data_IF_495412009977
#
_entry.id   IF_495412009977
#
_cell.length_a   1.000
_cell.length_b   1.000
_cell.length_c   1.000
_cell.angle_alpha   90.00
_cell.angle_beta   90.00
_cell.angle_gamma   90.00
#
_symmetry.space_group_name_H-M   'P 1'
#
loop_
_entity.id
_entity.type
_entity.pdbx_description
1 polymer ?
#
# COMPACT_ATOMS: atom_id res chain seq x y z
N UNK A 1 -20.43 15.07 -7.38
CA UNK A 1 -18.87 13.92 -7.34
C UNK A 1 -18.34 14.97 -6.62
N UNK A 2 -17.49 14.00 -5.53
CA UNK A 2 -16.45 14.61 -4.39
C UNK A 2 -15.46 15.07 -5.06
N UNK A 3 -15.21 14.11 -6.54
CA UNK A 3 -13.96 14.59 -7.23
C UNK A 3 -13.78 16.09 -7.84
N UNK A 4 -15.71 16.84 -8.12
CA UNK A 4 -15.50 18.07 -8.57
C UNK A 4 -15.48 19.06 -7.62
N UNK A 5 -15.75 18.93 -6.54
CA UNK A 5 -15.77 19.60 -5.32
C UNK A 5 -13.92 19.87 -4.96
N UNK A 6 -13.35 18.92 -5.14
CA UNK A 6 -12.07 19.06 -4.66
C UNK A 6 -11.47 20.31 -5.66
N UNK A 7 -11.19 19.43 -7.17
CA UNK A 7 -11.09 20.68 -8.05
C UNK A 7 -12.03 22.11 -8.01
N UNK A 8 -12.86 22.21 -8.04
CA UNK A 8 -13.50 23.86 -7.33
C UNK A 8 -12.60 24.17 -6.43
N UNK A 9 -12.55 23.81 -5.27
CA UNK A 9 -11.53 23.72 -3.90
C UNK A 9 -10.16 24.25 -4.70
N UNK A 10 -9.77 22.95 -5.32
CA UNK A 10 -8.32 23.69 -5.43
C UNK A 10 -8.58 25.23 -6.41
N UNK A 11 -8.96 25.05 -7.34
CA UNK A 11 -9.15 26.73 -7.98
C UNK A 11 -8.97 27.79 -7.26
N UNK A 12 -9.79 27.70 -5.85
CA UNK A 12 -10.30 28.98 -5.15
C UNK A 12 -8.92 28.75 -4.42
N UNK A 13 -8.13 28.04 -4.01
CA UNK A 13 -6.78 27.78 -3.51
C UNK A 13 -5.89 28.14 -4.29
N UNK A 14 -5.82 27.94 -4.87
CA UNK A 14 -4.77 28.47 -6.35
C UNK A 14 -4.72 29.77 -7.06
N UNK A 15 -6.31 30.45 -6.58
CA UNK A 15 -6.43 31.75 -7.04
C UNK A 15 -6.06 32.96 -6.02
N UNK A 16 -6.06 31.99 -4.54
CA UNK A 16 -5.52 33.23 -3.22
C UNK A 16 -4.18 33.29 -3.11
N UNK A 17 -4.11 34.69 -2.89
CA UNK A 17 -2.29 34.85 -2.88
C UNK A 17 -1.31 34.74 -2.19
N UNK A 18 -2.25 34.88 -0.66
CA UNK A 18 -1.64 34.05 0.43
C UNK A 18 -1.36 32.70 0.50
N UNK A 19 -2.14 31.61 -0.44
CA UNK A 19 -2.03 30.72 -0.19
C UNK A 19 -1.26 29.56 -1.10
N UNK A 20 -0.33 29.05 -0.55
CA UNK A 20 0.95 28.00 -1.20
C UNK A 20 -0.15 27.02 -0.96
N UNK A 21 -0.50 26.20 -2.60
CA UNK A 21 -0.76 24.67 -2.14
C UNK A 21 0.42 23.43 -2.48
N UNK A 22 0.42 22.56 -1.78
CA UNK A 22 1.44 21.79 -2.51
C UNK A 22 1.13 20.02 -2.20
N UNK A 23 0.52 19.88 -3.52
CA UNK A 23 -0.28 18.44 -3.35
C UNK A 23 0.63 17.39 -3.81
N UNK A 24 0.69 16.13 -2.46
CA UNK A 24 2.13 15.18 -2.71
C UNK A 24 0.95 14.01 -3.14
N UNK A 25 1.43 13.06 -3.90
CA UNK A 25 1.20 11.63 -4.43
C UNK A 25 2.45 11.11 -4.84
N UNK A 26 1.98 9.69 -5.27
CA UNK A 26 2.90 8.78 -5.81
C UNK A 26 2.54 8.77 -7.26
N UNK A 27 3.39 8.35 -7.94
CA UNK A 27 3.14 8.41 -9.62
C UNK A 27 2.29 7.23 -9.81
N UNK A 28 2.22 6.20 -9.58
CA UNK A 28 0.63 5.87 -9.74
C UNK A 28 -0.78 5.98 -9.62
N UNK A 29 -0.75 7.01 -9.11
CA UNK A 29 -2.01 8.06 -8.51
C UNK A 29 -2.41 8.96 -9.42
N UNK A 30 -1.23 9.27 -10.23
CA UNK A 30 -1.49 11.04 -11.06
C UNK A 30 -2.63 10.80 -12.13
N UNK A 31 -2.88 9.45 -12.22
CA UNK A 31 -4.80 9.69 -13.50
C UNK A 31 -5.59 9.89 -12.23
N UNK A 32 -5.51 10.10 -11.57
CA UNK A 32 -6.93 10.80 -10.67
C UNK A 32 -6.69 12.41 -10.98
N UNK A 33 -5.65 12.96 -11.28
CA UNK A 33 -5.57 14.30 -11.97
C UNK A 33 -5.68 14.41 -13.39
N UNK A 34 -6.32 12.94 -14.35
CA UNK A 34 -5.72 13.18 -15.62
C UNK A 34 -7.67 13.63 -15.84
N UNK A 35 -8.99 13.81 -14.92
CA UNK A 35 -10.20 13.87 -14.95
C UNK A 35 -9.81 15.08 -14.96
N UNK A 36 -9.15 16.09 -14.68
CA UNK A 36 -9.18 17.46 -14.63
C UNK A 36 -9.07 18.04 -15.97
N UNK A 37 -7.61 16.83 -17.04
CA UNK A 37 -7.37 17.86 -17.87
C UNK A 37 -8.56 17.67 -19.07
N UNK A 38 -9.50 17.49 -18.95
CA UNK A 38 -10.74 16.70 -19.61
C UNK A 38 -10.63 17.88 -20.72
N UNK A 39 -9.99 18.54 -21.65
CA UNK A 39 -10.01 19.54 -23.14
C UNK A 39 -9.52 20.64 -22.62
N UNK A 40 -8.47 20.74 -22.84
CA UNK A 40 -7.27 22.14 -23.07
C UNK A 40 -6.18 21.59 -24.75
N UNK A 41 -6.64 20.87 -25.56
CA UNK A 41 -6.22 21.12 -26.70
C UNK A 41 -6.97 21.13 -27.98
N UNK A 42 -6.96 23.10 -28.11
CA UNK A 42 -7.24 23.30 -29.21
C UNK A 42 -6.18 23.25 -30.43
N UNK A 43 -6.58 22.16 -31.54
CA UNK A 43 -6.10 22.21 -32.59
C UNK A 43 -6.55 23.18 -33.41
N UNK A 44 -6.15 24.40 -33.99
CA UNK A 44 -6.20 25.38 -34.76
C UNK A 44 -6.35 24.68 -36.25
N UNK A 45 -8.00 24.41 -36.57
CA UNK A 45 -8.54 24.61 -37.94
C UNK A 45 -9.34 24.30 -37.98
N UNK A 46 -10.63 25.05 -38.81
CA UNK A 46 -11.96 24.94 -38.80
C UNK A 46 -11.74 23.31 -39.28
N UNK A 47 -12.60 22.23 -39.24
CA UNK A 47 -13.55 21.47 -39.58
C UNK A 47 -14.34 20.55 -38.65
N UNK A 48 -15.36 20.90 -38.65
CA UNK A 48 -16.45 19.75 -37.65
C UNK A 48 -16.29 18.43 -37.94
N UNK A 49 -16.00 17.62 -37.02
CA UNK A 49 -16.86 16.29 -37.30
C UNK A 49 -17.94 15.93 -35.91
N UNK A 50 -19.27 15.69 -36.39
CA UNK A 50 -20.10 15.50 -35.79
C UNK A 50 -19.81 14.47 -34.54
N UNK A 51 -19.35 14.07 -33.40
CA UNK A 51 -19.75 12.65 -32.44
C UNK A 51 -19.81 13.38 -31.50
N UNK A 52 -21.24 14.33 -30.77
CA UNK A 52 -21.40 14.88 -29.13
C UNK A 52 -21.49 13.90 -28.64
N UNK A 53 -20.16 12.81 -27.96
CA UNK A 53 -19.91 12.41 -26.81
C UNK A 53 -19.99 13.09 -25.64
N UNK A 54 -20.38 13.70 -24.88
CA UNK A 54 -20.71 14.72 -23.85
C UNK A 54 -19.31 15.22 -23.02
N UNK A 55 -18.90 16.37 -23.06
CA UNK A 55 -17.95 16.62 -22.62
C UNK A 55 -18.57 16.37 -20.60
N UNK A 56 -17.31 15.92 -19.73
CA UNK A 56 -17.97 15.24 -18.29
C UNK A 56 -18.93 16.47 -17.77
N UNK A 57 -18.62 17.77 -17.96
CA UNK A 57 -19.36 19.09 -17.09
C UNK A 57 -20.26 19.21 -18.10
N UNK A 58 -21.98 18.57 -18.36
CA UNK A 58 -22.77 18.89 -18.98
C UNK A 58 -23.55 20.09 -18.18
N UNK A 59 -23.50 20.92 -18.47
CA UNK A 59 -23.94 22.67 -18.25
C UNK A 59 -23.70 23.44 -17.02
N UNK A 60 -22.29 23.17 -16.70
CA UNK A 60 -21.62 24.07 -15.64
C UNK A 60 -20.45 24.85 -15.96
N UNK A 61 -19.57 25.60 -15.29
CA UNK A 61 -18.49 25.99 -15.50
C UNK A 61 -17.25 24.87 -15.79
N UNK A 62 -16.33 24.86 -15.93
CA UNK A 62 -15.27 24.23 -15.95
C UNK A 62 -14.08 24.35 -14.87
N UNK A 63 -14.04 23.89 -14.07
CA UNK A 63 -13.42 23.99 -12.91
C UNK A 63 -11.60 24.81 -12.99
N UNK A 64 -11.58 24.21 -14.51
CA UNK A 64 -9.97 24.19 -15.59
C UNK A 64 -10.13 25.99 -15.57
N UNK A 65 -10.84 26.20 -15.54
CA UNK A 65 -11.14 28.12 -16.21
C UNK A 65 -10.42 28.73 -14.77
N UNK A 66 -10.68 28.08 -13.45
CA UNK A 66 -10.25 28.76 -12.75
C UNK A 66 -8.55 28.09 -12.25
N UNK A 67 -7.78 27.83 -12.91
CA UNK A 67 -6.59 27.11 -13.13
C UNK A 67 -5.47 28.17 -13.75
N UNK A 68 -6.11 29.22 -14.75
CA UNK A 68 -5.21 29.86 -15.35
C UNK A 68 -3.49 29.72 -14.82
N UNK A 69 -3.74 30.36 -13.43
CA UNK A 69 -2.05 30.15 -12.93
C UNK A 69 -1.00 29.46 -12.95
N UNK A 70 -1.66 27.98 -13.18
CA UNK A 70 -0.82 26.71 -13.62
C UNK A 70 -0.73 26.69 -14.71
N UNK A 71 -1.26 27.42 -15.62
CA UNK A 71 -1.19 27.20 -17.16
C UNK A 71 -2.44 25.91 -17.46
N UNK A 72 -3.49 25.90 -16.58
CA UNK A 72 -4.40 24.67 -16.71
C UNK A 72 -3.78 23.65 -17.02
N UNK A 73 -2.98 22.82 -16.35
CA UNK A 73 -1.94 21.67 -16.55
C UNK A 73 -1.32 21.64 -14.85
N UNK A 74 -1.92 20.36 -14.22
CA UNK A 74 -1.55 20.44 -13.10
C UNK A 74 -0.71 19.58 -13.35
N UNK A 75 -0.40 18.63 -14.12
CA UNK A 75 0.69 17.43 -14.56
C UNK A 75 1.80 18.06 -15.37
N UNK A 76 1.75 19.62 -15.59
CA UNK A 76 3.29 19.77 -16.29
C UNK A 76 4.42 19.34 -15.61
N UNK A 77 5.38 19.28 -16.48
CA UNK A 77 6.80 19.16 -15.96
C UNK A 77 7.46 20.26 -15.04
N UNK A 78 6.69 21.75 -15.48
CA UNK A 78 7.08 23.06 -14.38
C UNK A 78 6.53 22.63 -13.12
N UNK A 79 5.77 21.87 -12.91
CA UNK A 79 5.12 22.27 -11.34
C UNK A 79 4.72 20.83 -10.83
N UNK A 80 5.89 19.85 -11.19
CA UNK A 80 6.28 18.54 -10.48
C UNK A 80 7.43 18.73 -10.57
N UNK A 81 7.57 18.03 -8.78
CA UNK A 81 8.97 18.29 -8.04
C UNK A 81 8.94 16.43 -7.76
N UNK A 82 10.03 15.61 -8.53
CA UNK A 82 9.90 14.67 -7.69
C UNK A 82 10.50 14.10 -6.19
N UNK A 83 9.80 13.71 -5.53
CA UNK A 83 10.81 13.08 -4.27
C UNK A 83 11.15 11.72 -4.39
N UNK A 84 12.39 11.49 -4.17
CA UNK A 84 13.33 10.50 -4.61
C UNK A 84 13.80 10.05 -3.49
N UNK A 85 14.86 9.13 -3.46
CA UNK A 85 15.25 8.66 -1.96
C UNK A 85 16.63 9.82 -2.01
N UNK A 86 16.85 9.85 -0.84
CA UNK A 86 17.94 10.79 0.09
C UNK A 86 19.25 10.42 -0.53
N UNK A 87 20.50 11.36 -0.94
CA UNK A 87 21.61 10.92 -0.68
C UNK A 87 22.20 10.55 1.07
N UNK A 88 23.27 10.15 1.29
CA UNK A 88 23.31 10.03 2.19
C UNK A 88 23.47 11.43 3.12
N UNK A 89 24.43 12.22 2.58
CA UNK A 89 24.43 13.55 3.13
C UNK A 89 23.35 14.39 3.29
N UNK A 90 22.30 14.16 2.28
CA UNK A 90 20.81 14.38 2.59
C UNK A 90 20.02 14.14 3.86
N UNK A 91 19.99 12.48 3.66
CA UNK A 91 19.59 11.86 5.13
C UNK A 91 20.26 12.24 6.40
N UNK A 92 21.16 12.46 6.35
CA UNK A 92 22.45 13.13 7.60
C UNK A 92 21.62 14.05 8.01
N UNK A 93 21.67 15.61 7.04
CA UNK A 93 21.62 16.67 6.95
C UNK A 93 19.93 16.64 7.45
N UNK A 94 18.92 15.89 7.43
CA UNK A 94 17.90 15.97 7.35
C UNK A 94 17.79 15.60 8.91
N UNK A 95 17.85 14.36 9.32
CA UNK A 95 18.48 13.95 10.74
C UNK A 95 18.91 14.78 11.98
N UNK A 96 19.90 15.55 11.23
CA UNK A 96 21.02 16.46 12.07
C UNK A 96 20.01 17.97 12.72
N UNK A 97 19.18 18.25 11.08
CA UNK A 97 18.31 19.15 11.55
C UNK A 97 16.99 18.89 12.60
N UNK A 98 16.16 18.18 12.05
CA UNK A 98 15.02 17.67 13.10
C UNK A 98 15.55 18.14 14.12
N UNK A 99 16.62 16.27 14.38
CA UNK A 99 16.86 16.60 16.30
C UNK A 99 17.27 17.89 16.68
N UNK A 100 18.15 18.36 16.11
CA UNK A 100 18.24 20.06 16.69
C UNK A 100 17.16 21.18 17.18
N UNK A 101 16.33 20.67 16.12
CA UNK A 101 15.04 21.64 16.23
C UNK A 101 13.84 20.94 17.58
N UNK A 102 14.30 19.53 17.97
CA UNK A 102 13.76 18.61 18.64
C UNK A 102 13.86 18.99 20.10
N UNK A 103 13.32 18.39 21.15
CA UNK A 103 13.69 17.91 22.49
C UNK A 103 14.80 16.11 22.52
N UNK A 104 14.78 15.95 21.18
CA UNK A 104 15.29 14.80 20.85
C UNK A 104 16.17 14.58 20.02
N UNK A 105 17.86 14.09 20.80
CA UNK A 105 19.08 14.37 21.17
C UNK A 105 19.34 13.43 20.14
N UNK A 106 19.84 13.34 19.40
CA UNK A 106 20.73 11.81 18.37
C UNK A 106 22.48 12.29 18.57
N UNK A 107 22.72 11.09 19.31
CA UNK A 107 24.44 11.05 19.05
C UNK A 107 24.70 11.08 17.91
N UNK A 108 25.97 11.60 17.40
CA UNK A 108 26.46 11.73 16.18
C UNK A 108 26.72 10.49 15.26
N UNK A 109 27.32 9.58 16.45
CA UNK A 109 27.82 8.59 16.26
C UNK A 109 26.72 7.52 16.03
N UNK A 110 25.20 7.77 16.40
CA UNK A 110 23.93 7.25 16.03
C UNK A 110 23.49 7.35 14.71
N UNK A 111 23.69 8.85 14.37
CA UNK A 111 23.04 9.59 12.92
C UNK A 111 23.98 8.56 11.68
N UNK A 112 25.50 8.52 12.18
CA UNK A 112 26.33 8.02 11.14
C UNK A 112 25.76 6.57 10.30
N UNK A 113 26.24 5.97 11.34
CA UNK A 113 25.57 4.53 11.61
C UNK A 113 23.92 4.03 10.86
N UNK A 114 23.07 5.09 11.54
CA UNK A 114 21.81 4.88 11.49
C UNK A 114 21.94 5.00 9.50
N UNK A 115 22.78 6.24 9.25
CA UNK A 115 22.29 6.32 7.56
C UNK A 115 22.92 5.23 6.81
N UNK A 116 24.13 4.72 7.25
CA UNK A 116 25.01 4.31 6.66
C UNK A 116 23.84 2.35 6.49
N UNK A 117 23.21 2.57 7.10
CA UNK A 117 22.24 1.09 7.76
C UNK A 117 20.94 1.07 6.32
N UNK A 118 20.48 1.93 6.47
CA UNK A 118 19.15 2.70 6.00
C UNK A 118 19.55 2.93 4.15
N UNK A 119 20.70 3.07 3.94
CA UNK A 119 20.91 3.54 2.80
C UNK A 119 21.92 1.94 1.94
N UNK A 120 22.37 0.99 2.84
CA UNK A 120 22.22 -0.22 2.18
C UNK A 120 23.00 -0.45 1.48
N UNK A 121 22.87 -1.49 0.01
CA UNK A 121 23.55 -1.49 -0.45
C UNK A 121 23.44 -0.11 -1.87
N UNK A 122 22.23 -0.05 -1.76
CA UNK A 122 21.81 1.17 -3.18
C UNK A 122 22.81 2.61 -2.67
N UNK A 123 23.34 2.92 -1.48
CA UNK A 123 24.02 3.80 -0.96
C UNK A 123 22.67 5.06 -1.21
N UNK A 124 21.39 4.87 -0.75
CA UNK A 124 20.44 6.34 -0.82
C UNK A 124 19.54 5.27 0.28
N UNK A 125 18.95 6.70 0.74
CA UNK A 125 18.26 6.10 1.97
C UNK A 125 16.60 6.36 1.82
N UNK A 126 16.16 5.80 1.50
CA UNK A 126 14.25 5.66 1.51
C UNK A 126 13.41 6.10 2.15
N UNK A 127 13.02 7.50 2.25
CA UNK A 127 12.28 8.38 3.13
C UNK A 127 11.29 7.77 3.92
N UNK A 128 10.52 6.52 3.50
CA UNK A 128 9.79 6.04 4.39
C UNK A 128 10.48 4.90 5.25
N UNK A 129 11.57 4.00 5.31
CA UNK A 129 11.99 3.57 6.37
C UNK A 129 13.05 4.40 7.03
N UNK A 130 13.54 5.52 6.38
CA UNK A 130 14.31 6.54 7.58
C UNK A 130 12.28 7.48 8.64
N UNK A 131 11.35 7.14 7.93
CA UNK A 131 10.40 7.46 8.78
C UNK A 131 9.86 6.60 10.31
N UNK A 132 9.56 5.33 9.49
CA UNK A 132 9.44 4.30 10.52
C UNK A 132 10.80 3.85 11.04
N UNK A 133 11.70 4.23 10.69
CA UNK A 133 13.11 3.92 12.23
C UNK A 133 13.17 5.01 12.80
N UNK A 134 13.30 6.32 12.45
CA UNK A 134 12.62 7.44 13.32
C UNK A 134 11.84 7.70 14.21
N UNK A 135 10.51 7.14 14.09
CA UNK A 135 9.27 6.91 14.56
C UNK A 135 9.74 5.98 15.91
N UNK A 136 10.41 4.70 15.63
CA UNK A 136 10.66 3.50 16.55
C UNK A 136 11.92 4.45 17.56
N UNK A 137 13.23 4.70 17.03
CA UNK A 137 14.13 5.73 17.78
C UNK A 137 13.71 6.74 18.59
N UNK A 138 12.39 7.41 18.42
CA UNK A 138 11.39 7.83 19.02
C UNK A 138 10.81 7.44 20.24
N UNK A 139 9.88 6.42 20.15
CA UNK A 139 9.07 5.68 20.65
C UNK A 139 9.71 4.51 21.32
N UNK A 140 10.72 4.73 21.68
CA UNK A 140 11.58 3.93 22.63
C UNK A 140 13.10 4.72 22.69
N UNK A 141 13.07 5.89 23.02
CA UNK A 141 13.87 6.66 23.71
C UNK A 141 15.60 6.38 23.27
N UNK A 142 15.63 5.59 22.13
CA UNK A 142 17.21 5.15 21.61
C UNK A 142 17.64 6.27 20.93
N UNK A 143 18.73 6.90 21.94
CA UNK A 143 19.88 8.24 21.40
C UNK A 143 20.50 7.84 21.19
N UNK A 144 21.34 6.61 21.80
CA UNK A 144 23.19 7.14 21.42
C UNK A 144 22.97 5.37 20.80
N UNK A 145 24.43 5.02 20.07
CA UNK A 145 24.89 4.03 19.05
C UNK A 145 25.05 2.81 19.64
N UNK A 146 25.20 3.10 20.95
CA UNK A 146 24.75 1.60 21.85
C UNK A 146 23.78 1.03 22.05
N UNK A 147 22.64 1.94 22.35
CA UNK A 147 20.99 1.03 22.46
C UNK A 147 20.32 0.68 21.14
N UNK A 148 21.44 1.62 19.63
CA UNK A 148 20.73 0.99 18.60
C UNK A 148 20.73 -0.20 17.98
N UNK A 149 22.18 -0.75 18.06
CA UNK A 149 23.27 -1.75 18.01
C UNK A 149 22.39 -2.99 19.48
N UNK A 150 22.35 -2.53 20.66
CA UNK A 150 21.24 -3.43 21.63
C UNK A 150 20.44 -3.82 20.86
N UNK A 151 19.57 -2.77 20.41
CA UNK A 151 17.98 -2.71 19.32
C UNK A 151 17.98 -3.74 18.40
N UNK A 152 18.94 -4.01 18.18
CA UNK A 152 18.97 -5.00 16.89
C UNK A 152 19.46 -3.73 15.25
N UNK A 153 19.48 -2.81 15.35
CA UNK A 153 19.83 -1.87 14.46
C UNK A 153 18.55 -1.97 14.12
N UNK A 154 18.39 -1.81 12.52
CA UNK A 154 17.82 -0.84 11.16
C UNK A 154 16.65 -2.43 11.18
N UNK A 155 17.47 -3.65 11.41
CA UNK A 155 16.24 -5.08 11.42
C UNK A 155 15.34 -4.89 12.52
N UNK A 156 16.18 -5.19 13.89
CA UNK A 156 15.46 -5.07 15.19
C UNK A 156 14.11 -3.97 15.17
N UNK A 157 14.65 -2.88 14.64
CA UNK A 157 13.44 -1.44 15.04
C UNK A 157 12.11 -1.80 13.58
N UNK A 158 12.68 -2.62 13.03
CA UNK A 158 11.70 -3.06 11.66
C UNK A 158 10.72 -3.75 12.41
N UNK A 159 11.21 -5.06 12.42
CA UNK A 159 10.87 -6.22 13.07
C UNK A 159 9.46 -5.77 14.05
N UNK A 160 10.17 -4.93 15.40
CA UNK A 160 9.40 -4.22 16.49
C UNK A 160 8.31 -3.75 16.21
N UNK A 161 8.25 -2.64 14.94
CA UNK A 161 7.46 -1.99 14.45
C UNK A 161 5.96 -3.22 13.55
N UNK A 162 6.68 -3.71 12.67
CA UNK A 162 5.57 -4.47 12.59
C UNK A 162 5.13 -5.35 13.35
N UNK A 163 5.66 -5.93 14.23
CA UNK A 163 5.32 -6.84 15.24
C UNK A 163 4.33 -5.66 16.55
N UNK A 164 4.55 -4.88 16.47
CA UNK A 164 3.49 -4.16 17.32
C UNK A 164 2.15 -3.67 16.44
N UNK A 165 2.33 -3.26 15.60
CA UNK A 165 1.09 -3.36 14.25
C UNK A 165 0.66 -4.89 14.96
N UNK A 166 0.91 -6.04 14.40
CA UNK A 166 0.51 -7.52 15.04
C UNK A 166 -0.20 -7.31 16.31
N UNK A 167 0.39 -6.65 17.36
CA UNK A 167 0.22 -6.72 19.13
C UNK A 167 -1.29 -6.19 19.18
N UNK A 168 -1.25 -5.02 18.24
CA UNK A 168 -2.58 -3.77 18.42
C UNK A 168 -3.97 -4.55 17.82
N UNK A 169 -3.80 -5.61 17.10
CA UNK A 169 -5.02 -6.53 16.86
C UNK A 169 -5.66 -7.10 17.51
N UNK A 170 -4.75 -7.74 19.39
CA UNK A 170 -5.00 -8.09 20.24
C UNK A 170 -4.80 -9.84 19.96
N UNK A 171 -4.37 -10.26 21.37
CA UNK A 171 -3.84 -11.74 21.33
C UNK A 171 -5.03 -12.56 20.46
N UNK A 172 -6.13 -12.44 20.72
CA UNK A 172 -6.75 -13.36 19.24
C UNK A 172 -6.69 -13.15 17.94
N UNK A 173 -6.15 -12.57 17.70
CA UNK A 173 -5.99 -12.37 16.11
C UNK A 173 -4.71 -11.88 15.67
N UNK A 174 -3.60 -12.18 16.90
CA UNK A 174 -2.31 -11.70 16.52
C UNK A 174 -1.97 -12.71 15.19
N UNK A 175 -2.18 -14.16 15.22
CA UNK A 175 -2.46 -15.23 14.33
C UNK A 175 -2.98 -14.74 12.70
N UNK A 176 -4.13 -14.58 13.00
CA UNK A 176 -4.64 -14.60 11.54
C UNK A 176 -3.64 -12.78 11.43
N UNK A 177 -3.74 -11.91 11.70
CA UNK A 177 -2.70 -10.69 11.59
C UNK A 177 -1.32 -10.59 10.72
N UNK A 178 -1.15 -11.72 11.09
CA UNK A 178 0.32 -11.91 10.68
C UNK A 178 -0.03 -12.97 8.97
N UNK A 179 -0.94 -14.11 8.71
CA UNK A 179 -1.36 -15.06 7.84
C UNK A 179 -2.09 -13.64 6.54
N UNK A 180 -2.68 -12.63 7.56
CA UNK A 180 -3.18 -11.87 6.40
C UNK A 180 -1.87 -10.98 5.53
N UNK A 181 -0.95 -10.30 6.37
CA UNK A 181 0.58 -9.88 6.13
C UNK A 181 0.83 -10.36 4.98
N UNK A 182 1.33 -11.77 5.37
CA UNK A 182 1.88 -12.83 4.62
C UNK A 182 1.64 -12.63 3.07
N UNK A 183 0.03 -13.15 3.06
CA UNK A 183 -0.77 -13.68 2.07
C UNK A 183 -0.35 -12.11 1.21
N UNK A 184 -0.67 -11.09 1.44
CA UNK A 184 -0.02 -9.49 0.73
C UNK A 184 1.16 -9.80 0.73
N UNK A 185 2.01 -10.47 0.70
CA UNK A 185 3.06 -10.36 -0.51
C UNK A 185 3.23 -11.85 -1.31
N UNK A 186 4.23 -11.72 -2.18
CA UNK A 186 4.63 -13.06 -2.69
C UNK A 186 6.12 -13.51 -2.78
N UNK A 187 6.11 -14.95 -3.24
CA UNK A 187 7.83 -15.47 -3.05
C UNK A 187 8.82 -14.56 -3.94
N UNK A 188 8.20 -13.71 -4.70
CA UNK A 188 9.12 -13.04 -5.78
C UNK A 188 9.25 -11.28 -5.42
N UNK A 189 8.36 -11.42 -3.89
CA UNK A 189 9.37 -9.92 -3.60
C UNK A 189 7.69 -9.16 -4.06
N UNK A 190 6.63 -9.35 -4.47
CA UNK A 190 5.96 -8.49 -4.35
C UNK A 190 5.02 -8.36 -3.68
N UNK A 191 3.63 -7.41 -3.83
CA UNK A 191 2.82 -6.91 -3.06
C UNK A 191 1.53 -7.30 -3.66
N UNK A 192 1.08 -8.34 -4.04
CA UNK A 192 -0.31 -8.58 -4.95
C UNK A 192 -1.55 -8.24 -3.86
N UNK A 193 -2.35 -7.65 -4.70
CA UNK A 193 -3.94 -6.66 -4.52
C UNK A 193 -4.94 -8.38 -4.07
N UNK A 194 -5.60 -8.22 -3.13
CA UNK A 194 -6.44 -9.58 -2.75
C UNK A 194 -7.74 -8.83 -2.31
N UNK A 195 -8.51 -9.39 -2.57
CA UNK A 195 -10.06 -8.92 -1.93
C UNK A 195 -10.18 -9.55 -0.34
N UNK A 196 -11.00 -9.20 -0.09
CA UNK A 196 -11.51 -9.41 1.63
C UNK A 196 -12.10 -11.23 1.21
N UNK A 197 -13.18 -11.54 0.01
CA UNK A 197 -12.91 -12.48 -0.02
C UNK A 197 -11.87 -13.65 0.03
N UNK A 198 -11.25 -13.06 -1.00
CA UNK A 198 -9.85 -14.15 -1.85
C UNK A 198 -8.95 -14.49 0.12
N UNK A 199 -8.71 -13.63 0.90
CA UNK A 199 -7.98 -13.53 2.19
C UNK A 199 -8.88 -14.15 3.22
N UNK A 200 -10.46 -14.01 3.06
CA UNK A 200 -11.56 -14.84 3.84
C UNK A 200 -11.25 -16.51 3.78
N UNK A 201 -11.23 -16.59 2.25
CA UNK A 201 -11.15 -18.36 1.84
C UNK A 201 -9.50 -19.51 2.31
N UNK A 202 -8.62 -18.33 2.20
CA UNK A 202 -7.49 -18.91 3.05
C UNK A 202 -7.48 -19.21 4.78
N UNK A 203 -8.40 -18.22 5.34
CA UNK A 203 -8.49 -17.88 7.28
C UNK A 203 -9.28 -19.14 7.09
N UNK A 204 -10.57 -19.46 6.85
CA UNK A 204 -11.52 -20.76 7.03
C UNK A 204 -12.44 -20.28 7.61
N UNK A 205 -12.20 -20.63 9.05
CA UNK A 205 -13.04 -20.31 10.34
C UNK A 205 -12.35 -19.58 10.97
N UNK A 206 -11.67 -19.04 10.85
CA UNK A 206 -11.19 -17.59 11.29
C UNK A 206 -11.81 -16.26 10.57
N UNK A 207 -12.26 -16.28 9.08
CA UNK A 207 -12.54 -15.07 8.52
C UNK A 207 -13.52 -14.03 9.00
N UNK A 208 -14.18 -14.58 10.33
CA UNK A 208 -14.99 -13.89 11.34
C UNK A 208 -14.21 -12.61 11.40
N UNK A 209 -12.70 -12.60 11.82
CA UNK A 209 -11.93 -11.86 12.68
C UNK A 209 -11.26 -10.95 11.40
N UNK A 210 -11.55 -11.60 10.45
CA UNK A 210 -10.83 -10.88 8.99
C UNK A 210 -11.02 -8.65 9.08
N UNK A 211 -12.39 -8.76 9.02
CA UNK A 211 -12.93 -7.34 9.57
C UNK A 211 -12.52 -6.29 10.27
N UNK A 212 -11.97 -6.98 11.52
CA UNK A 212 -11.20 -5.82 12.65
C UNK A 212 -9.93 -5.96 12.17
N UNK A 213 -9.13 -7.50 11.69
CA UNK A 213 -7.91 -7.05 11.72
C UNK A 213 -7.59 -6.30 10.23
N UNK A 214 -8.31 -6.04 9.07
CA UNK A 214 -7.68 -5.33 8.10
C UNK A 214 -8.05 -3.50 8.02
N UNK A 215 -9.03 -3.68 8.89
CA UNK A 215 -9.36 -2.03 9.39
C UNK A 215 -8.06 -1.60 10.08
N UNK A 216 -7.84 -2.23 11.23
CA UNK A 216 -6.02 -1.99 12.73
C UNK A 216 -5.21 -1.69 11.54
N UNK A 217 -5.16 -2.76 10.58
CA UNK A 217 -4.09 -2.74 9.14
C UNK A 217 -3.78 -1.80 8.37
N UNK A 218 -5.21 -1.29 8.34
CA UNK A 218 -5.67 -0.23 7.26
C UNK A 218 -5.30 1.25 8.03
N UNK A 219 -6.01 1.61 9.30
CA UNK A 219 -5.23 2.42 10.07
C UNK A 219 -4.08 2.58 10.47
N UNK A 220 -3.39 1.69 10.55
CA UNK A 220 -1.59 1.79 10.73
C UNK A 220 -1.05 1.78 10.04
N UNK A 221 -1.60 1.59 8.25
CA UNK A 221 -0.83 2.14 7.23
C UNK A 221 0.07 1.17 6.42
N UNK A 222 0.11 0.24 7.30
CA UNK A 222 0.30 -1.19 6.53
C UNK A 222 -0.09 -1.79 5.33
N UNK A 223 -1.33 -1.64 4.97
CA UNK A 223 -2.30 -1.82 4.18
C UNK A 223 -3.25 -0.96 3.60
N UNK A 224 -3.07 -0.58 2.58
CA UNK A 224 -4.20 0.37 1.33
C UNK A 224 -5.16 -0.26 1.49
N UNK A 225 -6.12 -0.24 1.41
CA UNK A 225 -7.64 -0.09 0.77
C UNK A 225 -7.59 1.03 -0.89
N UNK A 226 -7.81 -0.22 -1.80
CA UNK A 226 -8.12 -0.40 -3.27
C UNK A 226 -9.21 0.08 -3.58
N UNK A 227 -10.13 1.25 -3.58
CA UNK A 227 -11.29 0.89 -4.53
C UNK A 227 -11.11 -0.28 -5.87
N UNK A 228 -12.02 -0.69 -6.15
CA UNK A 228 -12.34 -1.23 -7.17
C UNK A 228 -13.90 -1.40 -7.94
N UNK A 229 -14.20 -2.01 -9.07
CA UNK A 229 -15.66 -1.52 -9.50
C UNK A 229 -16.33 -3.19 -8.80
N UNK A 230 -16.05 -3.90 -8.62
CA UNK A 230 -16.62 -5.02 -8.14
C UNK A 230 -16.66 -5.32 -6.57
N UNK A 231 -15.08 -5.09 -5.72
CA UNK A 231 -15.04 -5.44 -4.41
C UNK A 231 -13.55 -4.60 -4.00
N UNK A 232 -13.54 -3.79 -2.93
CA UNK A 232 -12.47 -3.43 -2.42
C UNK A 232 -11.18 -4.07 -2.39
N UNK A 233 -10.09 -4.14 -2.61
CA UNK A 233 -8.65 -4.69 -2.71
C UNK A 233 -7.76 -4.23 -1.46
N UNK A 234 -7.29 -4.98 -1.30
CA UNK A 234 -6.21 -4.56 0.08
C UNK A 234 -4.50 -5.32 -0.80
N UNK A 235 -3.95 -4.04 -0.37
CA UNK A 235 -2.50 -4.34 -0.64
C UNK A 235 -1.58 -3.78 0.60
N UNK A 236 -0.16 -4.13 0.47
CA UNK A 236 0.51 -3.69 1.21
C UNK A 236 1.43 -2.22 0.96
N UNK A 237 1.28 -1.39 1.55
CA UNK A 237 1.75 0.18 0.96
C UNK A 237 3.14 0.02 0.54
N UNK A 238 4.27 -0.82 0.88
CA UNK A 238 5.39 -0.42 0.51
C UNK A 238 6.10 -1.77 0.21
N UNK A 239 6.91 -1.49 -0.94
CA UNK A 239 7.75 -2.96 -1.06
C UNK A 239 8.86 -3.38 -0.19
N UNK A 240 9.62 -2.51 0.33
CA UNK A 240 10.26 -2.55 1.35
C UNK A 240 9.79 -3.75 2.46
N UNK A 241 8.87 -3.55 2.70
CA UNK A 241 8.04 -4.21 3.96
C UNK A 241 7.83 -5.46 3.22
N UNK A 242 7.98 -6.20 2.13
CA UNK A 242 8.21 -7.59 1.56
C UNK A 242 8.92 -8.59 2.26
N UNK A 243 10.28 -7.43 2.01
CA UNK A 243 11.84 -8.38 2.49
C UNK A 243 11.66 -8.55 3.98
N UNK A 244 11.32 -8.05 5.04
CA UNK A 244 10.68 -7.83 6.49
C UNK A 244 9.50 -8.81 7.15
N UNK A 245 8.87 -9.01 6.00
CA UNK A 245 7.59 -9.65 6.52
C UNK A 245 7.83 -11.57 6.35
N UNK A 246 8.84 -11.45 5.29
CA UNK A 246 9.26 -12.97 5.07
C UNK A 246 10.67 -13.43 5.39
N UNK A 247 11.07 -12.67 6.37
CA UNK A 247 12.48 -12.95 7.51
C UNK A 247 11.87 -13.65 8.64
N UNK A 248 12.98 -15.13 8.36
CA UNK A 248 12.61 -16.41 9.41
C UNK A 248 12.46 -15.93 11.18
N UNK A 249 13.22 -14.52 11.30
CA UNK A 249 13.12 -13.98 12.48
C UNK A 249 11.21 -13.46 13.24
N UNK A 250 10.41 -13.41 12.23
CA UNK A 250 9.46 -13.01 12.40
C UNK A 250 8.49 -14.34 12.62
N UNK A 251 9.07 -15.45 12.99
CA UNK A 251 8.49 -16.82 13.06
C UNK A 251 7.15 -16.59 12.58
N UNK A 252 7.11 -15.93 11.09
CA UNK A 252 6.10 -15.97 10.10
C UNK A 252 6.19 -17.51 8.97
N UNK A 253 7.58 -17.99 9.20
CA UNK A 253 8.07 -19.45 8.47
C UNK A 253 6.54 -20.77 8.97
N UNK A 254 7.00 -20.84 10.08
CA UNK A 254 6.06 -21.74 10.73
C UNK A 254 4.56 -21.68 10.54
N UNK A 255 4.37 -20.76 10.43
CA UNK A 255 2.28 -20.39 9.56
C UNK A 255 2.33 -20.82 8.25
N UNK A 256 3.66 -20.25 7.37
CA UNK A 256 3.68 -20.89 6.00
C UNK A 256 3.84 -22.22 5.63
N UNK A 257 4.52 -22.92 6.89
CA UNK A 257 3.92 -24.92 6.36
C UNK A 257 2.63 -25.06 6.59
N UNK A 258 1.86 -24.32 7.68
CA UNK A 258 0.63 -25.10 8.16
C UNK A 258 -0.51 -24.24 6.37
N UNK A 259 0.01 -23.21 5.93
CA UNK A 259 -1.01 -22.75 5.02
C UNK A 259 -0.59 -23.27 3.81
N UNK A 260 0.72 -23.34 3.48
CA UNK A 260 0.92 -24.45 2.55
C UNK A 260 0.37 -25.74 2.60
N UNK A 261 0.22 -26.75 3.82
CA UNK A 261 -0.32 -27.78 3.50
C UNK A 261 -1.81 -27.91 4.03
N UNK A 262 -2.45 -27.15 4.19
CA UNK A 262 -3.75 -26.42 4.23
C UNK A 262 -4.77 -26.16 2.76
N UNK A 263 -3.44 -25.74 2.22
CA UNK A 263 -4.37 -25.21 0.40
C UNK A 263 -3.88 -26.66 -0.59
N UNK A 264 -2.60 -27.11 0.01
CA UNK A 264 -2.21 -28.57 -0.51
C UNK A 264 -3.64 -29.80 -0.34
N UNK A 265 -4.09 -29.87 0.82
CA UNK A 265 -4.83 -30.37 1.50
C UNK A 265 -6.73 -30.14 0.74
N UNK A 266 -6.78 -28.57 0.38
CA UNK A 266 -8.06 -27.91 -0.12
C UNK A 266 -8.38 -28.33 -1.65
N UNK A 267 -6.40 -28.65 -1.95
CA UNK A 267 -6.83 -28.70 -4.22
C UNK A 267 -7.06 -30.47 -3.84
N UNK A 268 -6.56 -30.99 -3.02
CA UNK A 268 -6.78 -32.69 -3.15
C UNK A 268 -7.83 -32.95 -2.66
N UNK A 269 -9.03 -31.96 -1.88
CA UNK A 269 -10.22 -32.42 -1.24
C UNK A 269 -10.94 -31.98 -2.42
N UNK A 270 -10.80 -30.54 -3.48
CA UNK A 270 -11.82 -30.72 -4.41
C UNK A 270 -11.41 -31.11 -5.53
N UNK A 271 -10.12 -31.75 -6.54
CA UNK A 271 -9.83 -32.73 -6.94
C UNK A 271 -10.42 -34.11 -6.97
N UNK A 272 -10.62 -34.33 -5.71
CA UNK A 272 -11.46 -36.13 -4.74
C UNK A 272 -12.48 -35.62 -5.33
N UNK A 273 -13.20 -34.65 -4.37
CA UNK A 273 -14.87 -34.27 -4.57
C UNK A 273 -15.18 -33.90 -5.87
N UNK A 274 -14.14 -33.80 -7.24
CA UNK A 274 -14.69 -33.48 -8.83
C UNK A 274 -14.91 -35.18 -9.54
N UNK A 275 -14.35 -35.98 -8.81
CA UNK A 275 -13.63 -37.66 -9.03
C UNK A 275 -15.14 -38.29 -8.70
N UNK A 276 -15.19 -37.98 -7.06
CA UNK A 276 -16.65 -38.31 -6.68
C UNK A 276 -17.60 -38.08 -7.31
N UNK A 277 -17.86 -37.03 -7.74
CA UNK A 277 -19.07 -36.08 -8.40
C UNK A 277 -19.25 -36.70 -9.95
N UNK A 278 -17.84 -37.01 -10.49
CA UNK A 278 -17.69 -37.43 -11.98
C UNK A 278 -18.29 -38.79 -11.95
N UNK A 279 -18.11 -40.09 -11.00
CA UNK A 279 -18.36 -41.33 -10.75
C UNK A 279 -19.83 -41.68 -10.05
N UNK A 280 -20.75 -40.56 -9.48
CA UNK A 280 -21.85 -40.72 -9.13
C UNK A 280 -22.29 -40.52 -10.06
N UNK A 281 -22.24 -39.50 -10.83
CA UNK A 281 -22.98 -39.02 -12.08
C UNK A 281 -22.97 -40.14 -13.88
N UNK A 282 -21.68 -40.86 -13.35
CA UNK A 282 -21.27 -42.45 -14.07
C UNK A 282 -22.06 -43.59 -13.47
N UNK A 283 -22.64 -43.94 -12.62
CA UNK A 283 -23.08 -44.74 -12.11
C UNK A 283 -24.29 -44.59 -11.86
N UNK A 284 -25.11 -43.15 -11.60
CA UNK A 284 -26.34 -42.57 -11.79
C UNK A 284 -26.63 -43.18 -13.33
N UNK A 285 -26.08 -42.57 -14.62
CA UNK A 285 -26.29 -42.91 -15.45
C UNK A 285 -26.64 -44.62 -16.08
N UNK A 286 -25.70 -45.29 -15.54
CA UNK A 286 -25.50 -47.03 -15.48
C UNK A 286 -26.87 -47.30 -15.00
N UNK A 287 -27.29 -47.07 -13.51
CA UNK A 287 -28.56 -47.42 -12.68
C UNK A 287 -29.90 -47.05 -13.77
N UNK A 288 -29.77 -45.74 -14.30
CA UNK A 288 -31.07 -45.65 -15.43
C UNK A 288 -31.02 -46.62 -16.38
N UNK A 289 -29.76 -47.24 -17.30
CA UNK A 289 -29.68 -47.85 -18.20
C UNK A 289 -30.20 -49.42 -17.45
N UNK A 290 -29.90 -49.69 -16.55
CA UNK A 290 -30.55 -50.89 -16.10
C UNK A 290 -31.99 -51.42 -15.77
N UNK A 291 -32.65 -50.22 -15.49
CA UNK A 291 -33.89 -50.29 -15.40
C UNK A 291 -34.47 -49.88 -16.59
N UNK A 292 -34.08 -49.99 -17.52
CA UNK A 292 -34.76 -50.19 -19.03
C UNK A 292 -34.94 -51.15 -19.91
N UNK A 293 -34.69 -52.60 -19.26
CA UNK A 293 -34.79 -54.15 -19.93
C UNK A 293 -35.82 -54.83 -18.84
#
# INVERSE_FOLDING_TARGET
SERRQFFEFLGECLNTPSVKVILSMREDYLHYLLECDGRSRSVGSAESPAFSERAPWSGSANPMLSMEIIGNDILSKHVRYPLGNFSRDDAKSVIEQLTKQSHFYLEPALIEELVQDLAGEFSEVRPIELQVVGAQLQAESITTLEQYWEGGSKQGLMARYLTGVVEDCGPQNQQVAKRVLYLLTDEKGNRPLKTKAELANHLGTEADKLELVLRILVESGLVVKVPDIVAHRYQLVHDYLVSYLRQPELKLDELITKLKQADQAKQVLENTNQKATHQIKIGSAVLSLTWVK
#
